data_IF_397565369719
#
_entry.id   IF_397565369719
#
_cell.length_a   1.000
_cell.length_b   1.000
_cell.length_c   1.000
_cell.angle_alpha   90.00
_cell.angle_beta   90.00
_cell.angle_gamma   90.00
#
_symmetry.space_group_name_H-M   'P 1'
#
loop_
_entity.id
_entity.type
_entity.pdbx_description
1 polymer ?
#
# COMPACT_ATOMS: atom_id res chain seq x y z
N UNK A 1 -20.82 4.85 -20.35
CA UNK A 1 -19.83 4.83 -21.46
C UNK A 1 -19.22 6.18 -21.75
N UNK A 2 -20.36 6.98 -22.08
CA UNK A 2 -19.35 8.60 -22.27
C UNK A 2 -18.69 9.20 -21.23
N UNK A 3 -19.11 8.96 -20.18
CA UNK A 3 -17.95 9.35 -19.45
C UNK A 3 -16.61 9.15 -19.27
N UNK A 4 -16.32 8.00 -19.22
CA UNK A 4 -15.12 7.11 -19.46
C UNK A 4 -14.30 7.59 -20.80
N UNK A 5 -15.03 8.11 -21.51
CA UNK A 5 -13.66 8.87 -22.60
C UNK A 5 -13.08 9.73 -22.38
N UNK A 6 -14.06 10.41 -21.63
CA UNK A 6 -13.32 11.39 -20.62
C UNK A 6 -12.43 11.51 -19.77
N UNK A 7 -12.69 10.71 -18.89
CA UNK A 7 -11.96 10.34 -17.46
C UNK A 7 -10.39 9.72 -17.83
N UNK A 8 -10.64 8.43 -18.73
CA UNK A 8 -9.54 8.28 -18.96
C UNK A 8 -8.03 8.90 -19.53
N UNK A 9 -8.26 9.14 -20.39
CA UNK A 9 -6.99 10.68 -20.71
C UNK A 9 -6.88 11.85 -19.75
N UNK A 10 -7.95 11.85 -19.45
CA UNK A 10 -8.04 13.31 -18.40
C UNK A 10 -7.21 12.64 -17.11
N UNK A 11 -7.35 11.47 -16.84
CA UNK A 11 -6.56 10.37 -16.05
C UNK A 11 -5.45 10.43 -16.40
N UNK A 12 -4.57 9.99 -17.49
CA UNK A 12 -3.15 10.01 -18.03
C UNK A 12 -2.71 11.22 -18.00
N UNK A 13 -3.33 12.28 -18.73
CA UNK A 13 -2.78 13.72 -18.64
C UNK A 13 -2.17 14.00 -17.33
N UNK A 14 -3.23 14.38 -16.32
CA UNK A 14 -3.01 14.61 -15.02
C UNK A 14 -1.79 13.72 -14.33
N UNK A 15 -2.07 12.32 -14.79
CA UNK A 15 -0.73 11.36 -14.08
C UNK A 15 0.36 11.99 -15.11
N UNK A 16 0.49 11.98 -16.05
CA UNK A 16 2.11 13.01 -16.45
C UNK A 16 2.15 14.07 -15.92
N UNK A 17 1.18 14.86 -15.60
CA UNK A 17 1.89 16.28 -15.42
C UNK A 17 2.28 15.82 -13.47
N UNK A 18 1.42 15.39 -12.79
CA UNK A 18 2.59 14.76 -11.77
C UNK A 18 3.20 13.69 -11.60
N UNK A 19 3.75 13.00 -12.09
CA UNK A 19 5.29 12.26 -12.43
C UNK A 19 6.05 13.12 -12.94
N UNK A 20 5.28 14.26 -13.91
CA UNK A 20 6.82 15.76 -14.02
C UNK A 20 6.57 16.17 -12.73
N UNK A 21 5.79 16.24 -11.90
CA UNK A 21 6.64 16.72 -10.47
C UNK A 21 7.01 15.96 -9.81
N UNK A 22 7.26 14.70 -9.84
CA UNK A 22 7.83 13.86 -9.23
C UNK A 22 6.63 13.55 -7.74
N UNK A 23 5.57 13.51 -8.04
CA UNK A 23 4.34 13.47 -7.11
C UNK A 23 4.43 11.97 -6.90
N UNK A 24 4.51 11.15 -5.77
CA UNK A 24 4.36 9.67 -5.50
C UNK A 24 3.28 9.16 -5.23
N UNK A 25 2.95 7.72 -6.05
CA UNK A 25 1.63 7.59 -6.46
C UNK A 25 1.05 8.50 -7.59
N UNK A 26 1.65 9.02 -7.93
CA UNK A 26 0.86 10.24 -9.66
C UNK A 26 -0.40 9.21 -10.16
N UNK A 27 -0.15 8.53 -10.56
CA UNK A 27 -0.88 7.42 -11.15
C UNK A 27 -2.15 7.34 -10.50
N UNK A 28 -2.47 6.53 -9.77
CA UNK A 28 -3.24 6.44 -8.87
C UNK A 28 -4.09 7.70 -7.96
N UNK A 29 -3.22 8.85 -8.02
CA UNK A 29 -4.11 9.94 -7.42
C UNK A 29 -4.79 10.54 -8.23
N UNK A 30 -3.91 10.54 -9.94
CA UNK A 30 -4.82 11.03 -10.86
C UNK A 30 -6.12 10.11 -10.81
N UNK A 31 -5.82 9.07 -11.08
CA UNK A 31 -7.06 8.03 -11.44
C UNK A 31 -7.89 8.69 -9.58
N UNK A 32 -7.75 8.85 -8.86
CA UNK A 32 -8.77 9.14 -7.51
C UNK A 32 -9.25 10.72 -8.22
N UNK A 33 -8.57 11.64 -8.13
CA UNK A 33 -8.96 12.98 -8.56
C UNK A 33 -9.64 13.29 -9.36
N UNK A 34 -9.16 12.48 -10.64
CA UNK A 34 -9.87 12.71 -12.14
C UNK A 34 -11.39 12.22 -11.91
N UNK A 35 -11.95 10.46 -11.95
CA UNK A 35 -13.06 9.80 -11.25
C UNK A 35 -13.81 10.60 -10.47
N UNK A 36 -12.84 10.84 -8.91
CA UNK A 36 -13.61 11.29 -7.92
C UNK A 36 -14.61 12.71 -8.24
N UNK A 37 -13.86 13.78 -9.31
CA UNK A 37 -14.46 14.99 -9.60
C UNK A 37 -15.39 14.98 -10.69
N UNK A 38 -15.20 13.51 -11.60
CA UNK A 38 -16.38 13.59 -12.58
C UNK A 38 -17.68 12.87 -11.19
N UNK A 39 -17.88 11.86 -10.61
CA UNK A 39 -18.32 10.93 -9.91
C UNK A 39 -18.89 12.71 -8.72
N UNK A 40 -18.31 13.51 -8.51
CA UNK A 40 -19.05 14.33 -7.66
C UNK A 40 -19.67 15.60 -8.60
N UNK A 41 -19.48 15.71 -9.84
CA UNK A 41 -20.09 16.68 -11.07
C UNK A 41 -21.39 16.11 -11.37
N UNK A 42 -21.45 14.80 -11.64
CA UNK A 42 -22.55 14.22 -12.07
C UNK A 42 -23.40 13.92 -10.71
N UNK A 43 -23.28 13.87 -9.67
CA UNK A 43 -23.80 13.43 -8.29
C UNK A 43 -23.98 11.90 -8.86
N UNK A 44 -23.12 11.24 -9.10
CA UNK A 44 -23.43 9.58 -9.34
C UNK A 44 -22.36 8.76 -9.52
N UNK A 45 -22.22 7.65 -8.74
CA UNK A 45 -21.20 6.83 -8.44
C UNK A 45 -21.31 6.53 -10.17
N UNK A 46 -19.60 6.90 -10.41
CA UNK A 46 -18.86 5.86 -11.51
C UNK A 46 -18.64 4.99 -11.02
N UNK A 47 -19.14 3.66 -11.15
CA UNK A 47 -19.43 2.08 -11.25
C UNK A 47 -18.33 1.84 -12.21
N UNK A 48 -16.81 1.23 -12.24
CA UNK A 48 -16.09 0.59 -12.43
C UNK A 48 -16.66 -0.73 -13.23
N UNK A 49 -16.67 -1.83 -14.31
CA UNK A 49 -16.83 -2.90 -14.52
C UNK A 49 -15.84 -4.11 -13.80
N UNK A 50 -16.85 -4.72 -12.93
CA UNK A 50 -15.92 -6.06 -12.03
C UNK A 50 -14.41 -6.39 -12.63
N UNK A 51 -14.66 -6.71 -13.67
CA UNK A 51 -13.71 -7.60 -14.49
C UNK A 51 -12.33 -6.96 -14.38
N UNK A 52 -12.46 -5.16 -15.21
CA UNK A 52 -11.46 -4.10 -15.23
C UNK A 52 -10.53 -4.17 -13.28
N UNK A 53 -11.94 -4.23 -12.45
CA UNK A 53 -11.60 -3.73 -11.23
C UNK A 53 -10.68 -4.90 -10.66
N UNK A 54 -11.14 -6.37 -10.71
CA UNK A 54 -10.36 -7.34 -10.75
C UNK A 54 -9.45 -7.43 -11.25
N UNK A 55 -8.97 -7.16 -12.18
CA UNK A 55 -7.70 -7.07 -13.16
C UNK A 55 -6.81 -6.15 -12.37
N UNK A 56 -7.53 -5.35 -12.18
CA UNK A 56 -6.19 -3.79 -11.07
C UNK A 56 -6.10 -4.39 -9.97
N UNK A 57 -6.82 -5.31 -9.07
CA UNK A 57 -6.45 -5.72 -7.88
C UNK A 57 -5.14 -7.08 -8.26
N UNK A 58 -5.56 -7.48 -9.26
CA UNK A 58 -4.22 -8.85 -9.65
C UNK A 58 -3.03 -7.84 -10.01
N UNK A 59 -2.67 -7.02 -10.21
CA UNK A 59 -1.76 -6.02 -10.80
C UNK A 59 -1.21 -5.75 -9.43
N UNK A 60 -1.87 -5.13 -8.66
CA UNK A 60 -0.95 -4.49 -7.50
C UNK A 60 -0.98 -5.91 -6.61
N UNK A 61 -1.72 -7.17 -6.41
CA UNK A 61 -1.13 -8.42 -6.03
C UNK A 61 0.45 -8.82 -6.36
N UNK A 62 0.75 -8.57 -7.76
CA UNK A 62 1.91 -9.02 -8.04
C UNK A 62 2.77 -8.06 -7.97
N UNK A 63 2.50 -6.66 -7.86
CA UNK A 63 3.27 -5.61 -7.43
C UNK A 63 3.93 -5.63 -6.13
N UNK A 64 2.87 -6.12 -5.33
CA UNK A 64 3.69 -6.43 -3.55
C UNK A 64 4.38 -7.95 -3.76
N UNK A 65 4.35 -8.58 -4.52
CA UNK A 65 5.15 -9.95 -4.67
C UNK A 65 6.65 -9.57 -5.29
N UNK A 66 6.53 -8.94 -5.99
CA UNK A 66 8.07 -8.74 -7.23
C UNK A 66 8.83 -8.36 -5.75
N UNK A 67 8.83 -7.55 -4.45
CA UNK A 67 10.53 -7.40 -3.52
C UNK A 67 10.23 -8.62 -3.18
N UNK A 68 9.72 -9.61 -3.25
CA UNK A 68 9.71 -10.76 -1.75
C UNK A 68 10.55 -11.58 -3.28
N UNK A 69 10.82 -11.71 -4.16
CA UNK A 69 11.43 -12.66 -5.44
C UNK A 69 12.91 -12.19 -5.33
N UNK A 70 13.35 -13.88 -4.83
CA UNK A 70 14.57 -13.92 -4.52
C UNK A 70 15.57 -13.46 -3.50
N UNK A 71 14.49 -13.06 -2.21
CA UNK A 71 15.11 -13.67 -1.44
C UNK A 71 14.95 -14.69 -0.39
N UNK A 72 16.16 -15.20 -0.15
CA UNK A 72 16.24 -15.99 0.89
C UNK A 72 15.67 -15.97 2.23
N UNK A 73 15.32 -17.25 2.47
CA UNK A 73 14.66 -17.29 4.07
C UNK A 73 15.85 -17.59 5.14
N UNK A 74 17.01 -17.62 4.67
CA UNK A 74 18.00 -17.60 5.74
C UNK A 74 18.80 -16.30 5.50
N UNK A 75 18.40 -14.99 4.69
CA UNK A 75 18.94 -14.08 4.69
C UNK A 75 18.29 -13.16 5.38
N UNK A 76 16.42 -13.29 6.05
CA UNK A 76 15.43 -12.93 6.47
C UNK A 76 15.83 -13.62 7.86
N UNK A 77 15.94 -14.70 8.23
CA UNK A 77 16.04 -14.99 9.57
C UNK A 77 16.42 -14.14 10.85
N UNK A 78 17.70 -13.61 10.50
CA UNK A 78 18.18 -12.99 11.65
C UNK A 78 17.67 -11.41 11.85
N UNK A 79 16.60 -11.14 11.03
CA UNK A 79 15.73 -9.77 10.94
C UNK A 79 14.70 -10.29 11.32
N UNK A 80 14.00 -11.91 11.30
CA UNK A 80 12.54 -11.58 11.36
C UNK A 80 11.90 -11.24 12.92
N UNK A 81 12.85 -11.25 14.14
CA UNK A 81 12.54 -10.99 15.31
C UNK A 81 12.38 -8.91 16.10
N UNK A 82 13.38 -8.61 15.21
CA UNK A 82 13.33 -6.86 14.94
C UNK A 82 12.12 -6.49 14.13
N UNK A 83 11.83 -7.19 12.99
CA UNK A 83 11.48 -6.63 11.95
C UNK A 83 9.74 -6.59 12.96
N UNK A 84 9.27 -8.15 13.42
CA UNK A 84 8.36 -8.67 13.96
C UNK A 84 7.83 -7.65 15.23
N UNK A 85 8.86 -7.19 16.14
CA UNK A 85 8.58 -6.19 16.99
C UNK A 85 8.36 -4.67 16.76
N UNK A 86 9.19 -4.22 15.52
CA UNK A 86 8.89 -3.07 14.89
C UNK A 86 7.26 -3.19 14.38
N UNK A 87 6.93 -3.59 13.46
CA UNK A 87 5.42 -4.35 12.69
C UNK A 87 4.54 -4.48 14.15
N UNK A 88 4.75 -5.00 15.21
CA UNK A 88 3.91 -5.55 15.85
C UNK A 88 3.60 -3.96 17.06
N UNK A 89 4.79 -2.97 17.00
CA UNK A 89 4.56 -1.98 17.79
C UNK A 89 4.10 -0.88 16.67
N UNK A 90 4.08 -0.53 15.03
CA UNK A 90 2.98 -0.10 14.30
C UNK A 90 1.63 -0.28 14.13
N UNK A 91 1.30 -1.56 14.05
CA UNK A 91 -0.01 -2.12 14.19
C UNK A 91 -0.56 -1.93 15.00
N UNK A 92 0.25 -2.33 16.30
CA UNK A 92 -0.48 -1.73 17.75
C UNK A 92 -0.56 -0.10 17.66
N UNK A 93 -0.08 0.96 17.16
CA UNK A 93 -0.62 1.80 17.42
C UNK A 93 -1.27 2.47 16.52
N UNK A 94 -1.57 1.54 15.03
CA UNK A 94 -2.14 1.82 14.00
C UNK A 94 -3.96 1.09 14.52
N UNK A 95 -3.93 0.24 15.57
CA UNK A 95 -5.21 -0.75 15.58
C UNK A 95 -6.00 0.45 17.00
N UNK A 96 -4.99 0.89 17.99
CA UNK A 96 -5.49 1.87 18.74
C UNK A 96 -5.91 3.54 18.24
N UNK A 97 -4.97 4.03 17.45
CA UNK A 97 -5.24 4.94 16.80
C UNK A 97 -7.13 4.71 15.89
N UNK A 98 -7.16 3.34 15.20
CA UNK A 98 -8.21 3.23 14.76
C UNK A 98 -9.34 3.45 15.48
N UNK A 99 -9.40 2.76 16.71
CA UNK A 99 -10.32 2.46 18.08
C UNK A 99 -10.66 3.75 17.83
N UNK A 100 -9.63 5.13 18.46
CA UNK A 100 -9.86 5.76 19.10
C UNK A 100 -10.62 7.16 17.59
N UNK A 101 -10.26 6.84 16.58
CA UNK A 101 -11.25 7.28 15.24
C UNK A 101 -12.57 6.97 14.85
N UNK A 102 -12.69 5.52 15.04
CA UNK A 102 -14.03 4.98 15.29
C UNK A 102 -15.06 5.10 16.60
N UNK A 103 -14.52 6.29 17.59
CA UNK A 103 -15.17 6.63 18.86
C UNK A 103 -15.01 7.82 18.72
N UNK A 104 -14.20 9.09 18.00
CA UNK A 104 -14.69 10.09 17.58
C UNK A 104 -15.61 10.51 16.68
N UNK A 105 -15.44 9.49 15.58
CA UNK A 105 -16.45 9.94 14.55
C UNK A 105 -17.35 9.00 14.46
N UNK A 106 -18.99 9.03 14.97
CA UNK A 106 -20.04 7.71 15.45
C UNK A 106 -20.37 7.35 13.75
N UNK A 107 -20.30 8.32 13.13
CA UNK A 107 -20.10 7.60 11.17
C UNK A 107 -19.00 6.44 11.08
N UNK A 108 -18.33 6.13 11.33
CA UNK A 108 -17.24 5.67 11.06
C UNK A 108 -17.08 4.15 12.05
N UNK A 109 -17.86 3.20 11.30
CA UNK A 109 -17.54 1.88 11.90
C UNK A 109 -15.93 1.71 12.15
N UNK A 110 -15.65 1.01 13.46
CA UNK A 110 -14.63 0.14 14.07
C UNK A 110 -13.87 -0.14 13.12
N UNK A 111 -14.43 -1.17 11.90
CA UNK A 111 -13.67 -1.99 10.98
C UNK A 111 -12.69 -1.14 10.08
N UNK A 112 -14.18 0.36 9.20
CA UNK A 112 -13.26 1.14 8.88
C UNK A 112 -12.23 2.45 9.35
N UNK A 113 -12.39 2.40 10.67
CA UNK A 113 -11.37 2.79 11.60
C UNK A 113 -10.28 2.97 12.15
N UNK A 114 -10.21 1.48 11.63
CA UNK A 114 -8.62 0.20 12.32
C UNK A 114 -8.17 0.13 10.75
N UNK A 115 -9.12 0.33 9.33
CA UNK A 115 -8.30 -0.11 8.21
C UNK A 115 -7.60 1.54 7.55
N UNK A 116 -8.40 2.23 8.14
CA UNK A 116 -7.92 3.31 8.07
C UNK A 116 -6.69 4.18 8.67
N UNK A 117 -6.24 3.76 10.07
CA UNK A 117 -5.30 4.15 10.27
C UNK A 117 -4.37 2.84 10.58
N UNK A 118 -4.41 1.76 9.91
CA UNK A 118 -3.58 0.91 9.96
C UNK A 118 -2.39 1.55 8.65
N UNK A 119 -0.98 1.36 9.65
CA UNK A 119 -0.03 1.37 8.56
C UNK A 119 0.58 0.17 7.52
N UNK A 120 -0.01 0.01 6.74
CA UNK A 120 0.48 -0.98 5.74
C UNK A 120 0.47 -0.67 4.35
N UNK A 121 0.13 -1.75 3.53
CA UNK A 121 0.31 -1.15 1.97
C UNK A 121 -0.75 -0.85 1.13
N UNK A 122 -0.35 0.45 1.12
CA UNK A 122 -1.53 1.56 0.23
C UNK A 122 -2.42 1.40 -0.66
N UNK A 123 -1.81 0.16 -1.33
CA UNK A 123 -2.50 -0.27 -2.34
C UNK A 123 -3.51 -1.62 -1.80
N UNK A 124 -2.44 -2.63 -0.83
CA UNK A 124 -3.45 -3.66 -0.64
C UNK A 124 -4.92 -3.68 0.46
N UNK A 125 -4.55 -2.88 1.58
CA UNK A 125 -5.36 -2.14 2.48
C UNK A 125 -7.19 -1.92 2.35
N UNK A 126 -7.00 -1.19 0.96
CA UNK A 126 -8.52 -0.59 0.46
C UNK A 126 -9.04 -1.32 -0.20
N UNK A 127 -8.26 -2.63 -0.66
CA UNK A 127 -9.00 -3.64 -1.06
C UNK A 127 -9.45 -5.00 0.11
N UNK A 128 -8.75 -4.84 1.25
CA UNK A 128 -9.14 -5.40 2.10
C UNK A 128 -10.49 -4.89 2.81
N UNK A 129 -10.72 -3.74 3.10
CA UNK A 129 -11.62 -3.39 3.14
C UNK A 129 -12.97 -3.18 2.63
N UNK A 130 -13.11 -3.51 1.31
CA UNK A 130 -14.26 -4.33 0.37
C UNK A 130 -14.67 -5.17 1.04
N UNK A 131 -13.58 -6.04 0.98
CA UNK A 131 -13.79 -7.74 1.20
C UNK A 131 -14.54 -7.89 2.58
N UNK A 132 -14.39 -7.00 3.59
CA UNK A 132 -14.85 -7.03 5.21
C UNK A 132 -16.03 -5.91 4.87
N UNK A 133 -16.47 -5.76 4.04
CA UNK A 133 -17.68 -4.84 3.78
C UNK A 133 -17.16 -3.15 4.94
N UNK A 134 -15.77 -3.05 4.86
CA UNK A 134 -15.81 -1.72 5.37
C UNK A 134 -15.51 -0.30 4.95
N UNK A 135 -16.22 0.52 4.68
CA UNK A 135 -16.17 1.72 3.59
C UNK A 135 -14.87 1.95 3.26
N UNK A 136 -14.64 1.73 1.98
CA UNK A 136 -13.20 1.42 1.17
C UNK A 136 -12.86 2.80 0.84
N UNK A 137 -13.51 4.06 0.44
CA UNK A 137 -13.81 4.85 0.14
C UNK A 137 -12.96 5.68 0.84
N UNK A 138 -13.08 6.10 2.21
CA UNK A 138 -12.48 6.06 3.33
C UNK A 138 -11.43 6.00 3.33
N UNK A 139 -10.93 4.98 3.53
CA UNK A 139 -9.84 4.24 3.41
C UNK A 139 -8.96 4.39 2.62
N UNK A 140 -9.33 3.79 0.99
CA UNK A 140 -8.59 4.48 0.57
C UNK A 140 -7.92 6.32 0.46
N UNK A 141 -8.49 7.08 0.84
CA UNK A 141 -8.65 8.31 0.63
C UNK A 141 -7.87 8.70 1.96
N UNK A 142 -7.84 7.86 3.53
CA UNK A 142 -6.75 7.66 4.38
C UNK A 142 -5.73 7.14 4.08
N UNK A 143 -5.25 6.51 3.31
CA UNK A 143 -4.08 5.83 3.05
C UNK A 143 -3.25 6.37 1.69
N UNK A 144 -3.79 7.25 1.14
CA UNK A 144 -3.11 7.91 0.10
C UNK A 144 -2.88 9.03 0.31
N UNK A 145 -3.62 9.56 1.10
CA UNK A 145 -3.07 10.62 2.14
C UNK A 145 -2.12 10.65 2.38
N UNK A 146 -1.83 9.13 3.77
CA UNK A 146 -0.65 9.22 4.53
C UNK A 146 0.20 8.99 3.24
N UNK A 147 0.62 8.04 2.35
CA UNK A 147 1.43 7.92 1.53
C UNK A 147 1.94 9.65 0.82
N UNK A 148 0.98 10.39 0.29
CA UNK A 148 1.04 11.98 0.13
C UNK A 148 2.50 12.33 0.85
N UNK A 149 1.55 12.78 2.21
CA UNK A 149 2.23 13.33 3.16
C UNK A 149 3.87 12.89 3.49
N UNK A 150 3.57 11.33 3.72
CA UNK A 150 4.90 10.65 4.00
C UNK A 150 5.91 11.18 2.70
N UNK A 151 5.77 10.80 1.82
CA UNK A 151 6.82 10.88 0.52
C UNK A 151 6.59 12.29 0.32
N UNK A 152 6.36 13.30 0.64
CA UNK A 152 6.57 14.69 0.43
C UNK A 152 7.76 15.03 1.54
N UNK A 153 7.44 14.49 3.02
CA UNK A 153 8.14 14.19 4.39
C UNK A 153 9.39 13.58 3.83
N UNK A 154 9.60 12.62 2.51
CA UNK A 154 11.00 11.73 2.60
C UNK A 154 11.96 12.80 1.90
N UNK A 155 11.65 13.50 1.42
CA UNK A 155 12.84 14.60 0.80
C UNK A 155 13.62 15.45 1.24
N UNK A 156 12.39 16.30 2.25
CA UNK A 156 12.73 17.09 3.46
C UNK A 156 13.94 16.19 4.47
N UNK A 157 13.69 15.14 4.94
CA UNK A 157 14.60 14.34 5.22
C UNK A 157 15.97 13.67 4.73
N UNK A 158 15.56 13.02 3.88
CA UNK A 158 16.93 13.12 3.02
C UNK A 158 18.03 14.20 2.62
N UNK A 159 17.38 15.51 2.89
CA UNK A 159 17.63 16.63 2.82
C UNK A 159 18.55 17.44 3.77
N UNK A 160 18.48 16.56 5.01
CA UNK A 160 18.89 17.18 6.39
C UNK A 160 19.80 16.02 6.34
N UNK A 161 20.19 14.54 5.44
CA UNK A 161 21.32 13.68 5.88
C UNK A 161 21.87 13.25 4.17
N UNK A 162 21.74 14.68 3.69
CA UNK A 162 22.97 15.38 2.26
C UNK A 162 22.90 13.81 1.25
N UNK A 163 21.91 12.70 1.46
CA UNK A 163 21.52 11.74 0.50
C UNK A 163 20.82 11.80 -0.97
N UNK A 164 21.41 11.98 -1.69
CA UNK A 164 21.04 12.09 -3.21
C UNK A 164 20.14 10.94 -3.64
N UNK A 165 18.88 11.14 -3.74
CA UNK A 165 17.90 10.19 -4.22
C UNK A 165 18.22 10.10 -5.77
N UNK A 166 18.69 8.89 -5.97
CA UNK A 166 18.88 8.19 -7.15
C UNK A 166 17.30 7.50 -7.86
N UNK A 167 16.66 7.61 -8.84
CA UNK A 167 15.99 7.53 -9.39
C UNK A 167 15.99 5.68 -9.56
N UNK A 168 15.22 4.71 -9.12
CA UNK A 168 15.64 3.31 -9.14
C UNK A 168 16.21 3.15 -10.68
N UNK A 169 16.62 2.30 -10.92
CA UNK A 169 17.05 2.09 -12.60
C UNK A 169 15.76 0.68 -12.79
N UNK A 170 15.45 1.13 -14.04
CA UNK A 170 14.48 0.20 -14.56
C UNK A 170 15.34 -1.57 -14.93
N UNK A 171 14.52 -2.32 -14.31
CA UNK A 171 15.18 -3.50 -14.32
C UNK A 171 14.63 -4.43 -15.31
N UNK A 172 15.36 -4.35 -16.08
CA UNK A 172 15.36 -5.30 -17.51
C UNK A 172 15.27 -6.67 -17.53
N UNK A 173 13.63 -7.00 -17.65
CA UNK A 173 13.32 -8.24 -17.59
C UNK A 173 13.21 -8.35 -18.69
N UNK A 174 12.80 -9.88 -19.01
CA UNK A 174 12.39 -10.35 -20.40
C UNK A 174 11.41 -10.36 -20.51
N UNK A 175 10.54 -10.75 -21.97
CA UNK A 175 9.27 -10.19 -22.17
C UNK A 175 8.33 -11.14 -21.91
N UNK A 176 8.89 -12.28 -21.94
CA UNK A 176 8.09 -13.84 -21.84
C UNK A 176 7.80 -13.95 -20.17
N UNK A 177 8.80 -12.79 -19.37
CA UNK A 177 8.24 -13.05 -17.81
C UNK A 177 7.01 -11.58 -17.75
N UNK A 178 7.24 -10.85 -18.32
CA UNK A 178 6.42 -10.36 -18.01
C UNK A 178 5.00 -10.54 -18.25
N UNK A 179 5.07 -11.39 -20.15
CA UNK A 179 3.40 -12.05 -19.42
C UNK A 179 2.98 -13.20 -18.91
N UNK A 180 3.82 -13.52 -17.99
CA UNK A 180 3.79 -14.79 -17.20
C UNK A 180 3.03 -13.75 -15.57
N UNK A 181 4.16 -12.93 -15.56
CA UNK A 181 3.33 -11.96 -14.22
C UNK A 181 1.78 -11.33 -14.77
N UNK A 182 1.58 -10.93 -16.10
CA UNK A 182 0.30 -10.25 -16.48
C UNK A 182 -1.25 -11.82 -16.62
N UNK A 183 -0.27 -12.92 -16.53
CA UNK A 183 -1.06 -13.88 -16.57
C UNK A 183 -1.24 -14.43 -15.10
N UNK A 184 -0.33 -14.03 -14.38
CA UNK A 184 -0.46 -14.09 -12.61
C UNK A 184 -1.57 -13.18 -11.96
N UNK A 185 -1.25 -11.89 -12.66
CA UNK A 185 -2.78 -11.42 -12.20
C UNK A 185 -4.02 -11.31 -13.07
N UNK A 186 -4.11 -12.11 -13.74
CA UNK A 186 -5.34 -11.93 -14.42
C UNK A 186 -5.98 -13.66 -13.35
N UNK A 187 -5.54 -14.82 -13.73
CA UNK A 187 -5.88 -16.09 -13.13
C UNK A 187 -5.80 -15.99 -11.63
N UNK A 188 -4.58 -16.19 -11.26
CA UNK A 188 -4.42 -15.58 -9.65
C UNK A 188 -5.46 -15.52 -8.83
N UNK A 189 -6.17 -14.65 -8.96
CA UNK A 189 -7.63 -14.30 -8.23
C UNK A 189 -9.04 -15.22 -8.69
N UNK A 190 -8.55 -15.81 -9.85
CA UNK A 190 -9.74 -17.52 -9.77
C UNK A 190 -8.88 -18.61 -9.30
N UNK A 191 -7.78 -18.74 -9.03
CA UNK A 191 -7.08 -19.70 -8.58
C UNK A 191 -7.33 -19.38 -6.83
N UNK A 192 -6.82 -18.22 -6.35
CA UNK A 192 -7.24 -17.92 -4.48
C UNK A 192 -8.77 -18.06 -4.39
N UNK A 193 -9.66 -17.96 -5.23
CA UNK A 193 -11.13 -18.01 -5.00
C UNK A 193 -11.38 -19.83 -4.65
N UNK A 194 -10.88 -20.84 -5.24
CA UNK A 194 -10.82 -21.77 -5.01
C UNK A 194 -10.09 -22.22 -3.97
N UNK A 195 -9.03 -21.77 -3.79
CA UNK A 195 -8.23 -22.37 -2.24
C UNK A 195 -8.45 -21.43 -0.92
N UNK A 196 -9.93 -20.63 -1.51
CA UNK A 196 -10.37 -19.96 -0.34
C UNK A 196 -9.48 -18.91 0.40
N UNK A 197 -8.54 -18.08 -0.15
CA UNK A 197 -7.51 -17.28 1.15
C UNK A 197 -8.97 -16.35 1.17
N UNK A 198 -8.21 -16.02 2.64
CA UNK A 198 -8.92 -14.37 3.08
C UNK A 198 -9.00 -13.23 2.28
N UNK A 199 -8.00 -13.02 1.25
CA UNK A 199 -8.11 -12.06 -0.19
C UNK A 199 -7.88 -12.37 -1.10
N UNK A 200 -8.03 -13.69 -1.89
CA UNK A 200 -8.65 -14.28 -3.24
C UNK A 200 -7.26 -13.70 -4.50
N UNK A 201 -7.95 -12.03 -4.54
CA UNK A 201 -7.76 -11.29 -5.41
C UNK A 201 -5.96 -10.68 -5.14
N UNK A 202 -5.66 -10.49 -3.83
CA UNK A 202 -4.27 -10.12 -4.37
C UNK A 202 -3.36 -11.38 -3.34
N UNK A 203 -3.40 -12.16 -2.54
CA UNK A 203 -2.87 -13.06 -2.27
C UNK A 203 -2.32 -14.30 -2.84
N UNK A 204 -3.24 -14.66 -3.94
CA UNK A 204 -2.98 -15.55 -4.81
C UNK A 204 -1.98 -14.57 -5.94
N UNK A 205 -2.29 -13.77 -6.56
CA UNK A 205 -1.61 -13.62 -7.00
C UNK A 205 0.13 -12.93 -6.66
N UNK A 206 0.66 -12.19 -5.68
CA UNK A 206 1.30 -12.21 -4.71
C UNK A 206 2.03 -13.58 -4.82
N UNK A 207 1.65 -14.93 -3.91
CA UNK A 207 1.85 -16.11 -3.62
C UNK A 207 2.62 -16.26 -5.25
N UNK A 208 1.63 -16.36 -6.22
CA UNK A 208 2.30 -17.47 -7.56
C UNK A 208 3.68 -16.49 -8.44
N UNK A 209 3.27 -14.85 -7.97
CA UNK A 209 4.53 -14.15 -8.30
C UNK A 209 5.92 -14.30 -7.58
N UNK A 210 5.76 -14.73 -5.93
CA UNK A 210 6.83 -14.99 -5.58
C UNK A 210 7.25 -16.16 -5.60
N UNK A 211 6.04 -17.51 -6.19
CA UNK A 211 6.57 -18.97 -6.32
C UNK A 211 7.12 -18.86 -7.83
N UNK A 212 7.08 -18.12 -8.65
CA UNK A 212 7.64 -18.25 -10.08
C UNK A 212 9.00 -17.27 -9.75
N UNK A 213 9.21 -16.49 -9.18
CA UNK A 213 10.17 -15.87 -8.91
C UNK A 213 11.02 -16.85 -8.26
N UNK A 214 11.25 -17.83 -7.53
CA UNK A 214 12.22 -19.12 -7.26
C UNK A 214 12.72 -19.82 -8.35
N UNK A 215 12.11 -20.10 -9.20
CA UNK A 215 12.05 -20.57 -10.60
C UNK A 215 12.87 -19.70 -11.64
N UNK A 216 12.36 -18.34 -11.52
CA UNK A 216 12.79 -17.55 -12.96
C UNK A 216 12.93 -15.89 -12.18
N UNK A 217 14.00 -15.85 -11.53
CA UNK A 217 14.68 -14.77 -11.15
C UNK A 217 15.20 -13.66 -11.64
N UNK A 218 15.52 -13.79 -12.72
CA UNK A 218 16.37 -12.97 -13.76
C UNK A 218 14.61 -12.67 -14.60
N UNK A 219 13.52 -13.16 -14.76
CA UNK A 219 12.82 -13.24 -16.15
C UNK A 219 11.46 -12.38 -15.16
N UNK A 220 11.35 -12.22 -14.00
CA UNK A 220 10.42 -11.38 -13.07
C UNK A 220 10.87 -9.90 -12.97
N UNK A 221 9.94 -9.32 -14.37
CA UNK A 221 9.59 -7.71 -14.44
C UNK A 221 8.43 -7.77 -14.46
N UNK A 222 8.06 -6.19 -14.14
CA UNK A 222 6.25 -5.67 -14.29
C UNK A 222 6.35 -4.55 -15.38
N UNK A 223 6.09 -4.67 -16.74
CA UNK A 223 6.18 -3.89 -17.47
C UNK A 223 5.58 -2.37 -16.47
N UNK A 224 6.61 -1.17 -16.91
CA UNK A 224 5.63 -0.17 -16.59
C UNK A 224 4.31 0.03 -16.73
N UNK A 225 4.24 -0.10 -17.76
CA UNK A 225 2.79 0.60 -18.44
C UNK A 225 1.59 -0.32 -17.98
N UNK A 226 2.19 -1.09 -17.50
CA UNK A 226 0.79 -2.54 -16.93
C UNK A 226 0.94 -2.19 -15.46
N UNK A 227 2.04 -1.58 -14.59
CA UNK A 227 1.68 -1.56 -13.23
C UNK A 227 1.10 -0.06 -12.87
N UNK A 228 1.84 1.23 -14.16
CA UNK A 228 0.82 2.17 -14.39
C UNK A 228 -1.03 2.45 -14.40
N UNK A 229 -1.35 1.11 -15.60
CA UNK A 229 -3.02 0.82 -15.61
C UNK A 229 -3.12 0.51 -14.86
N UNK A 230 -2.40 -0.82 -13.84
CA UNK A 230 -3.04 -1.10 -12.28
C UNK A 230 -3.47 0.54 -11.11
N UNK A 231 -2.42 0.94 -11.09
CA UNK A 231 -3.17 2.17 -10.31
C UNK A 231 -4.07 2.96 -10.87
N UNK A 232 -4.02 2.71 -12.05
CA UNK A 232 -5.01 3.94 -12.64
C UNK A 232 -6.41 3.18 -12.12
N UNK A 233 -6.91 1.79 -12.49
CA UNK A 233 -7.86 1.29 -12.42
C UNK A 233 -8.03 1.08 -10.97
N UNK A 234 -7.17 1.07 -9.79
CA UNK A 234 -7.80 1.25 -8.41
C UNK A 234 -7.73 2.89 -8.27
N UNK A 235 -7.49 3.48 -8.55
CA UNK A 235 -7.70 5.31 -8.71
C UNK A 235 -9.24 5.45 -9.19
N UNK A 236 -8.87 4.87 -9.79
CA UNK A 236 -10.98 5.52 -10.68
C UNK A 236 -11.78 4.89 -10.34
N UNK A 237 -11.46 3.10 -9.57
CA UNK A 237 -12.10 2.56 -8.79
C UNK A 237 -12.74 3.52 -7.19
N UNK A 238 -11.85 3.51 -6.77
CA UNK A 238 -11.84 4.24 -5.17
C UNK A 238 -12.00 5.75 -5.85
N UNK A 239 -12.04 6.35 -6.61
CA UNK A 239 -12.59 7.93 -7.25
C UNK A 239 -13.62 7.89 -7.55
N UNK A 240 -14.13 6.53 -7.97
CA UNK A 240 -15.72 6.68 -8.67
C UNK A 240 -16.85 6.39 -7.95
N UNK A 241 -16.09 5.91 -6.63
CA UNK A 241 -17.17 5.73 -5.24
C UNK A 241 -17.42 7.00 -4.72
N UNK A 242 -16.61 8.17 -5.01
CA UNK A 242 -16.35 9.29 -4.13
C UNK A 242 -17.90 10.01 -4.00
N UNK A 243 -18.29 10.70 -3.15
CA UNK A 243 -19.72 11.53 -2.66
C UNK A 243 -19.56 12.11 -1.88
N UNK A 244 -20.48 13.42 -1.88
CA UNK A 244 -20.24 14.38 -1.15
C UNK A 244 -20.74 14.03 0.46
N UNK A 245 -21.34 12.94 0.94
CA UNK A 245 -21.09 12.76 1.92
C UNK A 245 -20.35 12.10 2.67
N UNK A 246 -19.11 10.99 1.39
CA UNK A 246 -18.13 10.69 1.91
C UNK A 246 -16.93 11.49 2.30
N UNK A 247 -16.83 12.65 1.37
CA UNK A 247 -16.00 13.55 1.69
C UNK A 247 -15.99 14.29 2.73
N UNK A 248 -17.33 14.87 3.00
CA UNK A 248 -17.66 15.52 4.62
C UNK A 248 -17.05 14.45 5.88
N UNK A 249 -17.34 13.36 5.30
CA UNK A 249 -17.04 12.16 6.70
C UNK A 249 -15.38 12.39 6.76
N UNK A 250 -15.10 12.38 5.43
CA UNK A 250 -13.08 12.33 5.50
C UNK A 250 -12.94 13.68 5.99
N UNK A 251 -13.27 14.65 5.62
CA UNK A 251 -12.88 16.15 6.19
C UNK A 251 -12.60 15.91 7.61
N UNK A 252 -14.05 15.24 8.27
CA UNK A 252 -13.71 15.69 9.61
C UNK A 252 -12.57 14.52 10.48
N UNK A 253 -12.57 13.61 9.61
CA UNK A 253 -11.39 12.68 9.93
C UNK A 253 -9.87 13.44 9.52
N UNK A 254 -10.19 14.30 8.78
CA UNK A 254 -8.66 14.84 8.26
C UNK A 254 -7.61 15.08 9.74
N UNK A 255 -8.07 16.16 10.59
CA UNK A 255 -7.15 16.33 11.45
C UNK A 255 -6.95 15.14 12.82
N UNK A 256 -7.43 14.16 12.97
CA UNK A 256 -7.53 12.58 13.17
C UNK A 256 -6.09 11.84 12.28
N UNK A 257 -6.02 11.87 10.97
CA UNK A 257 -5.41 11.30 10.33
C UNK A 257 -4.20 11.84 9.86
N UNK A 258 -4.29 13.25 10.09
CA UNK A 258 -3.00 14.43 10.00
C UNK A 258 -2.34 13.60 11.46
N UNK A 259 -3.02 13.71 12.66
CA UNK A 259 -2.22 13.51 13.58
C UNK A 259 -1.60 12.17 13.59
N UNK A 260 -2.49 11.13 13.21
CA UNK A 260 -2.13 9.72 13.14
C UNK A 260 -0.63 9.59 12.34
N UNK A 261 -0.49 10.36 11.07
CA UNK A 261 0.74 10.31 10.23
C UNK A 261 2.00 10.97 10.70
N UNK A 262 1.66 12.04 11.68
CA UNK A 262 2.54 12.28 12.48
C UNK A 262 3.18 11.62 13.53
N UNK A 263 2.36 10.89 14.40
CA UNK A 263 2.43 9.56 15.53
C UNK A 263 3.18 8.67 14.82
N UNK A 264 2.80 8.44 13.20
CA UNK A 264 3.10 7.19 12.90
C UNK A 264 4.92 7.42 12.52
N UNK A 265 5.36 8.53 11.84
CA UNK A 265 6.63 9.09 11.87
C UNK A 265 7.26 8.99 13.11
N UNK A 266 6.71 9.78 14.30
CA UNK A 266 7.58 9.77 15.11
C UNK A 266 8.16 8.20 15.47
N UNK A 267 6.75 7.46 15.65
CA UNK A 267 7.04 6.23 15.96
C UNK A 267 8.27 5.42 14.87
N UNK A 268 8.13 5.57 14.03
CA UNK A 268 9.10 5.10 13.25
C UNK A 268 10.50 5.50 13.21
N UNK A 269 11.08 6.47 13.91
CA UNK A 269 11.69 7.04 14.27
C UNK A 269 12.67 7.07 15.70
N UNK A 270 11.49 6.46 16.38
CA UNK A 270 11.69 5.83 17.46
C UNK A 270 12.14 4.38 17.75
N UNK A 271 11.24 3.28 16.58
CA UNK A 271 11.90 2.48 16.36
C UNK A 271 12.97 2.06 15.79
N UNK A 272 13.42 2.99 15.01
CA UNK A 272 14.56 3.43 14.19
C UNK A 272 15.98 3.09 15.19
N UNK A 273 15.59 4.13 16.24
CA UNK A 273 16.97 3.89 17.54
C UNK A 273 16.64 2.93 18.20
N UNK A 274 15.69 1.75 18.17
CA UNK A 274 15.90 0.35 18.74
C UNK A 274 16.68 -0.36 17.66
N UNK A 275 16.24 -0.26 16.29
CA UNK A 275 17.24 -0.96 15.57
C UNK A 275 18.28 -0.80 15.03
N UNK A 276 18.99 0.48 15.42
CA UNK A 276 20.17 1.02 15.32
C UNK A 276 21.21 -0.11 16.09
N UNK A 277 20.89 0.24 17.91
CA UNK A 277 21.39 -0.50 18.69
C UNK A 277 21.23 -2.32 18.45
N UNK A 278 20.04 -2.58 18.18
CA UNK A 278 20.00 -4.00 17.70
C UNK A 278 20.66 -4.85 16.65
N UNK A 279 20.76 -3.74 15.70
CA UNK A 279 21.81 -4.96 14.11
C UNK A 279 22.88 -3.78 14.02
N UNK A 280 23.26 -2.99 14.71
CA UNK A 280 24.57 -2.21 14.21
C UNK A 280 24.48 -1.37 13.09
N UNK A 281 23.42 -1.04 12.28
CA UNK A 281 23.23 -0.53 10.95
C UNK A 281 23.42 0.92 11.27
N UNK A 282 23.03 1.59 10.47
CA UNK A 282 23.18 3.54 10.65
C UNK A 282 22.13 4.08 10.80
N UNK A 283 21.51 4.39 11.89
CA UNK A 283 20.15 5.33 12.16
C UNK A 283 19.68 5.78 10.50
N UNK A 284 20.20 6.16 9.54
CA UNK A 284 19.15 6.28 8.49
C UNK A 284 18.68 4.79 7.50
N UNK A 285 19.33 3.98 8.03
CA UNK A 285 18.69 2.60 7.16
C UNK A 285 17.91 2.09 7.83
N UNK A 286 17.95 2.03 8.88
CA UNK A 286 16.93 1.78 10.14
C UNK A 286 15.68 2.54 10.14
N UNK A 287 15.68 3.82 9.89
CA UNK A 287 14.74 4.63 10.03
C UNK A 287 13.46 4.06 8.17
N UNK A 288 14.71 4.08 7.70
CA UNK A 288 14.02 3.57 6.23
C UNK A 288 13.58 2.89 6.10
N UNK A 289 14.10 0.95 7.19
CA UNK A 289 13.57 0.16 7.29
C UNK A 289 12.56 -0.20 7.66
N UNK A 290 12.30 1.25 9.09
CA UNK A 290 10.86 1.00 9.70
C UNK A 290 9.96 2.30 9.13
N UNK A 291 10.14 3.18 8.20
CA UNK A 291 9.44 4.16 7.13
C UNK A 291 8.27 3.40 6.65
N UNK A 292 7.23 4.01 6.89
CA UNK A 292 5.30 3.32 6.60
C UNK A 292 5.10 4.18 4.62
N UNK A 293 5.95 3.72 4.08
CA UNK A 293 5.19 4.10 2.12
C UNK A 293 6.86 3.53 1.50
N UNK A 294 6.14 3.76 0.44
CA UNK A 294 7.25 4.26 -0.86
C UNK A 294 8.33 2.32 -1.06
N UNK A 295 8.24 1.31 -1.12
CA UNK A 295 9.10 0.27 -0.86
C UNK A 295 9.93 0.94 -1.93
N UNK A 296 9.89 0.66 -3.48
CA UNK A 296 10.27 1.62 -4.48
C UNK A 296 12.07 2.68 -4.11
N UNK A 297 11.23 3.90 -3.25
CA UNK A 297 11.76 4.66 -3.12
C UNK A 297 12.91 4.69 -2.35
N UNK A 298 12.61 3.54 -1.10
CA UNK A 298 13.27 3.00 0.39
C UNK A 298 14.70 1.79 -0.25
N UNK A 299 13.87 1.24 -0.96
CA UNK A 299 14.74 0.11 -1.53
C UNK A 299 16.08 0.81 -2.19
N UNK A 300 15.41 2.01 -3.19
CA UNK A 300 16.86 2.54 -3.99
C UNK A 300 17.94 3.01 -2.82
N UNK A 301 17.60 3.94 -2.08
CA UNK A 301 17.67 4.78 -1.13
C UNK A 301 19.11 3.66 -0.24
N UNK A 302 18.14 2.80 0.41
CA UNK A 302 19.26 1.65 1.02
C UNK A 302 20.21 0.83 0.32
N UNK A 303 20.12 0.79 -1.16
CA UNK A 303 21.35 0.41 -1.94
C UNK A 303 22.16 1.02 -2.01
N UNK A 304 22.13 2.42 -2.15
CA UNK A 304 23.00 3.97 -1.95
C UNK A 304 23.56 3.84 -0.72
N UNK A 305 22.90 3.63 0.03
CA UNK A 305 23.92 3.70 1.97
C UNK A 305 24.29 2.24 2.05
N UNK A 306 24.57 0.93 1.46
CA UNK A 306 25.32 -0.06 1.46
C UNK A 306 24.64 -0.54 2.42
N UNK A 307 23.22 -0.99 2.90
CA UNK A 307 22.58 -1.29 3.84
C UNK A 307 21.28 -2.01 3.39
N UNK A 308 21.42 -2.09 1.73
CA UNK A 308 20.29 -2.68 1.15
C UNK A 308 19.17 -3.80 2.00
N UNK A 309 20.19 -5.04 2.09
CA UNK A 309 19.87 -6.33 2.55
C UNK A 309 19.14 -5.82 3.86
N UNK A 310 19.63 -5.65 5.18
CA UNK A 310 18.74 -5.45 5.93
C UNK A 310 17.34 -4.79 6.38
N UNK A 311 17.37 -3.77 5.54
CA UNK A 311 16.81 -2.86 4.97
C UNK A 311 15.19 -3.27 4.33
N UNK A 312 15.89 -3.75 3.30
CA UNK A 312 14.68 -4.69 2.41
C UNK A 312 14.00 -6.37 3.52
N UNK A 313 14.94 -6.56 3.97
CA UNK A 313 14.44 -7.91 5.52
C UNK A 313 13.49 -7.75 5.94
N UNK A 314 13.76 -6.12 7.03
CA UNK A 314 12.68 -5.77 8.05
C UNK A 314 11.55 -5.23 7.48
N UNK A 315 11.61 -4.22 5.83
CA UNK A 315 10.57 -4.14 5.15
C UNK A 315 9.89 -5.62 4.35
N UNK A 316 9.84 -6.33 4.41
CA UNK A 316 9.34 -7.83 3.57
C UNK A 316 8.51 -8.89 4.77
N UNK A 317 9.76 -8.51 5.98
CA UNK A 317 8.94 -9.26 7.54
C UNK A 317 7.78 -8.24 7.61
N UNK A 318 8.20 -6.72 7.79
CA UNK A 318 6.83 -5.73 7.97
C UNK A 318 5.30 -5.74 6.96
N UNK A 319 5.83 -6.38 5.97
CA UNK A 319 4.92 -6.72 4.72
C UNK A 319 3.97 -7.73 5.09
N UNK A 320 4.95 -8.77 5.07
CA UNK A 320 4.09 -10.15 5.25
C UNK A 320 3.15 -10.05 6.59
N UNK A 321 4.00 -10.04 7.82
CA UNK A 321 3.44 -9.53 8.94
C UNK A 321 1.89 -8.85 8.62
N UNK A 322 1.51 -7.43 8.13
CA UNK A 322 0.51 -6.86 8.06
C UNK A 322 -0.13 -7.97 6.80
N UNK A 323 0.11 -8.37 6.21
CA UNK A 323 -0.40 -9.36 4.99
C UNK A 323 -1.66 -10.47 5.84
N UNK A 324 -0.11 -11.03 6.35
CA UNK A 324 -0.89 -12.12 7.39
C UNK A 324 -2.48 -11.39 8.19
N UNK A 325 -1.88 -10.46 9.12
CA UNK A 325 -2.87 -9.75 9.81
C UNK A 325 -4.15 -9.51 9.83
N UNK A 326 -3.83 -9.05 7.81
CA UNK A 326 -5.32 -7.97 7.44
C UNK A 326 -6.34 -9.20 6.78
N UNK A 327 -5.20 -10.48 7.01
CA UNK A 327 -6.67 -11.63 6.73
C UNK A 327 -7.00 -11.74 8.03
N UNK A 328 -6.15 -11.89 8.87
CA UNK A 328 -7.29 -12.39 10.22
C UNK A 328 -8.21 -11.19 11.17
N UNK A 329 -7.89 -9.53 9.90
CA UNK A 329 -8.01 -8.52 10.90
C UNK A 329 -9.72 -8.57 11.15
N UNK A 330 -10.05 -9.42 10.13
CA UNK A 330 -11.72 -9.55 10.66
C UNK A 330 -12.14 -10.43 11.84
N UNK A 331 -11.26 -11.56 11.99
CA UNK A 331 -11.85 -12.25 13.67
C UNK A 331 -11.07 -11.43 14.99
N UNK A 332 -9.77 -10.86 14.85
CA UNK A 332 -9.39 -9.55 15.18
C UNK A 332 -10.22 -8.56 15.85
N UNK A 333 -10.86 -7.87 15.05
CA UNK A 333 -12.02 -6.82 15.26
C UNK A 333 -13.38 -7.43 15.60
N UNK A 334 -13.64 -8.32 15.44
CA UNK A 334 -14.62 -9.03 15.87
C UNK A 334 -14.16 -9.50 17.60
N UNK A 335 -13.68 -10.03 17.82
CA UNK A 335 -12.84 -9.71 19.31
C UNK A 335 -12.74 -9.30 20.22
N UNK A 336 -12.27 -8.16 19.65
CA UNK A 336 -11.71 -6.48 20.26
C UNK A 336 -13.31 -5.93 20.18
N UNK A 337 -14.08 -6.09 19.71
CA UNK A 337 -15.67 -5.42 19.50
C UNK A 337 -16.61 -6.48 20.68
N UNK A 338 -16.03 -6.95 20.77
CA UNK A 338 -16.79 -8.00 22.04
C UNK A 338 -16.37 -8.41 23.38
N UNK A 339 -14.93 -7.79 23.33
CA UNK A 339 -14.82 -6.93 24.80
C UNK A 339 -14.42 -5.99 25.23
N UNK A 340 -15.26 -5.09 24.44
CA UNK A 340 -15.42 -3.64 24.97
C UNK A 340 -17.15 -3.16 25.19
N UNK A 341 -17.92 -4.66 25.16
CA UNK A 341 -19.06 -4.64 25.57
C UNK A 341 -19.41 -5.49 26.55
N UNK A 342 -18.33 -5.89 27.23
CA UNK A 342 -18.21 -6.55 28.78
C UNK A 342 -18.28 -5.46 29.68
#
# INVERSE_FOLDING_TARGET
>A
MRTWVVVVPASIALGLLLDYFNVAAAWILSGILVAGGAALIRRRELALNQHVEKSGRGVIGVLAGLPLVGVSIGDVTPFLLPGLVVSLITVALGIGAGVVLSKTVKEITPQTGILCMLPGGSSTIPVIAMETGADYRLVALSQYLRLLIVSLSLPLITSLFNVSTTVAEEESGTWWGALLLVACALVGPYIGKLLRFPAPHIFAPLLLTVLLGQFFPEAIFMPEAVAVLGFLIIGWFCGGGLSVPVLKIFARQLPMTLLFIILTIATCAATALLLTGWMDIAYFDAYLATSPGGLETVLALAHEGGSGPAVVSVQLIRLLTLLILAGYLSGIIKWILKKGRG
#
